data_IF_312269736898
#
_entry.id   IF_312269736898
#
_cell.length_a   1.000
_cell.length_b   1.000
_cell.length_c   1.000
_cell.angle_alpha   90.00
_cell.angle_beta   90.00
_cell.angle_gamma   90.00
#
_symmetry.space_group_name_H-M   'P 1'
#
loop_
_entity.id
_entity.type
_entity.pdbx_description
1 polymer ?
#
# COMPACT_ATOMS: atom_id res chain seq x y z
N UNK A 1 -8.80 -1.32 -10.42
CA UNK A 1 -9.22 -2.53 -9.73
C UNK A 1 -10.51 -2.59 -9.97
N UNK A 2 -11.33 -3.78 -10.00
CA UNK A 2 -12.80 -3.47 -10.10
C UNK A 2 -13.29 -5.37 -9.73
N UNK A 3 -13.78 -5.18 -8.09
CA UNK A 3 -13.95 -6.49 -7.72
C UNK A 3 -15.61 -6.03 -7.27
N UNK A 4 -16.28 -7.26 -6.61
CA UNK A 4 -17.13 -6.80 -5.54
C UNK A 4 -17.02 -6.42 -4.11
N UNK A 5 -18.19 -5.60 -3.66
CA UNK A 5 -18.11 -4.65 -2.50
C UNK A 5 -17.18 -5.52 -1.23
N UNK A 6 -17.11 -6.60 -1.24
CA UNK A 6 -16.99 -6.98 -0.35
C UNK A 6 -15.28 -7.73 0.02
N UNK A 7 -14.81 -8.12 -1.64
CA UNK A 7 -13.81 -7.90 -1.74
C UNK A 7 -12.95 -6.53 -1.59
N UNK A 8 -13.45 -5.10 -1.69
CA UNK A 8 -13.06 -3.99 -1.74
C UNK A 8 -12.85 -3.84 -0.60
N UNK A 9 -14.15 -4.08 0.41
CA UNK A 9 -13.80 -3.98 2.25
C UNK A 9 -12.70 -4.71 2.23
N UNK A 10 -12.51 -6.04 2.42
CA UNK A 10 -11.69 -6.97 2.54
C UNK A 10 -10.43 -6.46 2.15
N UNK A 11 -9.59 -6.06 1.12
CA UNK A 11 -8.72 -5.23 1.07
C UNK A 11 -8.45 -4.35 1.40
N UNK A 12 -9.42 -3.48 2.20
CA UNK A 12 -8.91 -2.00 3.01
C UNK A 12 -9.45 -2.17 4.37
N UNK A 13 -9.18 -4.10 4.94
CA UNK A 13 -9.12 -4.31 5.76
C UNK A 13 -10.18 -4.37 7.01
N UNK A 14 -11.45 -3.91 6.19
CA UNK A 14 -12.51 -3.60 6.50
C UNK A 14 -13.32 -5.53 6.72
N UNK A 15 -13.52 -6.04 7.82
CA UNK A 15 -13.65 -7.31 7.76
C UNK A 15 -15.30 -8.17 7.37
N UNK A 16 -16.13 -6.94 7.45
CA UNK A 16 -17.70 -7.50 7.25
C UNK A 16 -18.04 -6.28 5.86
N UNK A 17 -19.46 -6.53 5.38
CA UNK A 17 -19.69 -5.57 4.37
C UNK A 17 -20.75 -4.07 5.09
N UNK A 18 -20.82 -3.01 4.64
CA UNK A 18 -20.72 -1.91 5.40
C UNK A 18 -22.02 -1.57 5.22
N UNK A 19 -23.40 -1.02 5.52
CA UNK A 19 -24.46 -0.82 5.51
C UNK A 19 -24.40 0.36 4.97
N UNK A 20 -25.49 1.79 4.71
CA UNK A 20 -25.44 2.73 4.37
C UNK A 20 -25.47 3.28 6.06
N UNK A 21 -24.82 4.42 5.96
CA UNK A 21 -23.84 4.95 6.99
C UNK A 21 -23.20 4.61 8.00
N UNK A 22 -22.57 3.14 7.91
CA UNK A 22 -21.81 2.35 8.42
C UNK A 22 -20.28 2.81 8.15
N UNK A 23 -19.45 2.73 9.45
CA UNK A 23 -18.03 3.28 9.42
C UNK A 23 -17.51 2.40 9.81
N UNK A 24 -16.16 2.13 9.18
CA UNK A 24 -15.29 1.55 10.18
C UNK A 24 -13.57 2.36 10.51
N UNK A 25 -13.81 2.95 11.66
CA UNK A 25 -12.61 3.62 11.84
C UNK A 25 -11.55 2.86 12.77
N UNK A 26 -9.96 3.33 12.67
CA UNK A 26 -9.21 2.76 13.40
C UNK A 26 -8.71 4.42 13.81
N UNK A 27 -7.73 4.17 14.81
CA UNK A 27 -6.76 5.59 15.56
C UNK A 27 -5.65 5.41 16.51
N UNK A 28 -4.43 5.67 16.21
CA UNK A 28 -3.56 5.72 17.75
C UNK A 28 -2.62 6.71 17.69
N UNK A 29 -2.90 6.83 19.09
CA UNK A 29 -1.58 8.46 19.73
C UNK A 29 -0.51 7.83 20.03
N UNK A 30 0.32 8.66 19.18
CA UNK A 30 2.13 8.75 19.29
C UNK A 30 1.96 9.61 20.66
N UNK A 31 2.30 9.16 21.91
CA UNK A 31 2.38 10.06 23.16
C UNK A 31 3.76 10.92 22.92
N UNK A 32 4.99 10.34 22.23
CA UNK A 32 5.67 10.96 22.04
C UNK A 32 6.21 12.28 20.91
N UNK A 33 5.61 12.18 20.00
CA UNK A 33 4.93 12.87 18.91
C UNK A 33 4.16 13.86 19.14
N UNK A 34 3.24 13.60 20.46
CA UNK A 34 1.71 14.18 20.45
C UNK A 34 1.15 14.22 19.24
N UNK A 35 0.97 12.93 18.19
CA UNK A 35 0.21 13.01 17.52
C UNK A 35 -0.93 12.08 17.45
N UNK A 36 -1.96 11.80 17.02
CA UNK A 36 -3.24 11.19 16.13
C UNK A 36 -3.23 10.37 14.88
N UNK A 37 -3.13 9.63 14.41
CA UNK A 37 -3.08 9.07 13.39
C UNK A 37 -4.25 8.41 13.25
N UNK A 38 -5.35 8.86 12.33
CA UNK A 38 -6.94 8.14 12.39
C UNK A 38 -7.15 7.32 10.53
N UNK A 39 -7.31 6.61 10.59
CA UNK A 39 -7.91 5.87 8.90
C UNK A 39 -9.29 5.43 9.35
N UNK A 40 -10.02 5.83 8.48
CA UNK A 40 -11.72 5.07 8.12
C UNK A 40 -12.24 4.58 6.87
N UNK A 41 -12.88 3.86 7.13
CA UNK A 41 -13.83 3.95 5.47
C UNK A 41 -15.05 3.92 5.74
N UNK A 42 -15.86 5.02 5.11
CA UNK A 42 -17.33 5.17 5.36
C UNK A 42 -17.96 5.00 3.95
N UNK A 43 -19.39 4.32 4.68
CA UNK A 43 -19.92 4.10 3.20
C UNK A 43 -20.94 5.03 3.34
N UNK A 44 -21.70 5.66 2.26
CA UNK A 44 -22.39 6.85 1.75
C UNK A 44 -24.08 6.08 2.29
N UNK A 45 -24.96 7.51 2.32
CA UNK A 45 -26.29 6.70 2.99
C UNK A 45 -26.85 6.26 1.73
N UNK A 46 -26.77 6.33 0.68
CA UNK A 46 -27.31 5.61 -0.84
C UNK A 46 -26.77 4.35 -0.93
N UNK A 47 -25.83 3.92 -0.24
CA UNK A 47 -25.26 2.69 -0.65
C UNK A 47 -24.11 2.61 -2.28
N UNK A 48 -24.50 3.96 -2.36
CA UNK A 48 -23.38 3.84 -3.43
C UNK A 48 -21.98 4.94 -4.11
N UNK A 49 -21.36 5.54 -2.57
CA UNK A 49 -20.21 5.65 -2.42
C UNK A 49 -19.20 5.35 -1.07
N UNK A 50 -18.26 4.72 -1.13
CA UNK A 50 -17.41 4.12 -0.31
C UNK A 50 -16.05 5.32 -0.10
N UNK A 51 -16.05 6.07 1.01
CA UNK A 51 -14.66 7.01 1.53
C UNK A 51 -13.76 6.29 2.20
N UNK A 52 -13.00 6.33 1.63
CA UNK A 52 -11.47 6.17 2.50
C UNK A 52 -10.76 7.22 2.73
N UNK A 53 -10.01 7.16 4.43
CA UNK A 53 -9.71 8.95 4.82
C UNK A 53 -8.21 8.33 5.43
N UNK A 54 -7.13 8.85 5.61
CA UNK A 54 -6.00 8.85 6.69
C UNK A 54 -6.29 10.18 6.55
N UNK A 55 -5.92 10.50 8.17
CA UNK A 55 -5.19 11.65 8.59
C UNK A 55 -4.35 11.62 10.00
N UNK A 56 -3.37 12.88 10.12
CA UNK A 56 -2.88 12.97 10.77
C UNK A 56 -3.43 14.41 11.69
N UNK A 57 -3.60 14.30 13.18
CA UNK A 57 -3.82 15.48 13.96
C UNK A 57 -2.35 15.76 15.02
N UNK A 58 -2.13 17.00 14.66
CA UNK A 58 -1.04 17.18 15.87
C UNK A 58 -1.60 18.11 17.00
N UNK A 59 -1.11 17.79 18.50
CA UNK A 59 -1.96 18.49 19.05
C UNK A 59 -0.93 19.97 19.47
N UNK A 60 0.17 19.89 19.17
CA UNK A 60 0.73 20.78 19.64
C UNK A 60 1.90 21.31 17.80
N UNK A 61 1.30 21.47 16.87
CA UNK A 61 1.10 22.14 15.27
C UNK A 61 2.80 22.95 15.82
N UNK A 62 3.45 22.65 15.15
CA UNK A 62 4.48 24.06 14.75
C UNK A 62 3.97 24.85 13.88
N UNK A 63 4.71 26.33 13.80
CA UNK A 63 4.38 27.39 13.39
C UNK A 63 4.13 27.20 12.04
N UNK A 64 3.08 27.47 11.54
CA UNK A 64 2.56 27.46 9.83
C UNK A 64 2.64 26.54 9.50
N UNK A 65 2.57 25.25 10.23
CA UNK A 65 2.05 24.16 10.40
C UNK A 65 0.43 23.41 10.22
N UNK A 66 -0.26 23.12 9.39
CA UNK A 66 -1.86 22.86 9.61
C UNK A 66 -1.53 21.67 11.21
N UNK A 67 -2.81 22.19 11.94
CA UNK A 67 -2.87 20.94 13.05
C UNK A 67 -3.46 20.25 12.35
N UNK A 68 -4.13 19.39 11.49
CA UNK A 68 -4.49 18.20 10.63
C UNK A 68 -4.21 18.21 9.04
N UNK A 69 -3.48 17.00 9.29
CA UNK A 69 -3.23 16.70 7.35
C UNK A 69 -4.09 15.65 7.06
N UNK A 70 -4.25 15.96 5.68
CA UNK A 70 -5.11 14.32 5.21
C UNK A 70 -4.53 13.51 4.51
N UNK A 71 -3.85 12.85 4.95
CA UNK A 71 -2.45 12.08 4.27
C UNK A 71 -3.08 11.38 3.08
N UNK A 72 -4.00 10.32 3.31
CA UNK A 72 -4.61 9.95 1.57
C UNK A 72 -6.14 10.10 2.24
N UNK A 73 -7.11 10.21 0.84
CA UNK A 73 -8.29 10.40 0.45
C UNK A 73 -8.86 9.81 -0.75
N UNK A 74 -9.57 8.80 -0.99
CA UNK A 74 -10.44 8.40 -2.24
C UNK A 74 -11.54 7.91 -1.83
N UNK A 75 -12.20 7.48 -2.96
CA UNK A 75 -13.58 7.29 -3.02
C UNK A 75 -13.95 5.96 -3.82
N UNK A 76 -14.44 4.89 -3.65
CA UNK A 76 -14.99 4.09 -4.68
C UNK A 76 -16.53 4.24 -5.04
N UNK A 77 -17.41 3.58 -6.30
CA UNK A 77 -18.39 3.85 -6.49
C UNK A 77 -18.84 2.34 -7.12
N UNK A 78 -19.95 2.17 -7.16
CA UNK A 78 -20.53 0.91 -7.95
C UNK A 78 -20.49 1.33 -9.17
N UNK A 79 -19.97 -0.42 -9.98
CA UNK A 79 -20.24 -0.15 -11.55
C UNK A 79 -21.14 -1.57 -11.83
N UNK A 80 -21.24 -1.58 -13.00
CA UNK A 80 -22.07 -2.41 -13.28
C UNK A 80 -21.36 -3.96 -12.79
N UNK A 81 -22.77 -4.90 -12.90
CA UNK A 81 -22.26 -6.26 -12.60
C UNK A 81 -21.80 -6.49 -11.18
N UNK A 82 -22.39 -5.44 -10.27
CA UNK A 82 -22.20 -5.35 -8.89
C UNK A 82 -20.85 -5.55 -7.97
N UNK A 83 -20.02 -4.86 -8.94
CA UNK A 83 -18.34 -4.70 -8.71
C UNK A 83 -18.46 -2.69 -8.49
N UNK A 84 -17.28 -3.04 -7.50
CA UNK A 84 -16.89 -1.37 -7.12
C UNK A 84 -15.62 -0.97 -7.74
N UNK A 85 -15.24 0.03 -7.71
CA UNK A 85 -13.61 0.97 -8.42
C UNK A 85 -13.81 1.75 -8.02
N UNK A 86 -12.48 2.11 -7.61
CA UNK A 86 -11.59 3.15 -7.25
C UNK A 86 -11.40 4.31 -7.85
N UNK A 87 -12.79 5.21 -8.13
CA UNK A 87 -12.95 6.41 -9.02
C UNK A 87 -11.93 7.78 -9.00
N UNK A 88 -11.62 7.98 -7.65
CA UNK A 88 -10.88 9.10 -6.97
C UNK A 88 -9.54 8.60 -6.02
N UNK A 89 -8.39 9.34 -6.29
CA UNK A 89 -7.81 8.99 -4.95
C UNK A 89 -7.01 10.49 -4.65
N UNK A 90 -6.67 11.37 -3.70
CA UNK A 90 -5.53 11.67 -3.37
C UNK A 90 -4.29 12.03 -2.19
N UNK A 91 -2.98 12.27 -2.27
CA UNK A 91 -2.49 11.59 -1.39
C UNK A 91 -2.00 13.01 -1.12
N UNK A 92 -1.80 13.59 0.33
CA UNK A 92 -1.20 15.23 0.86
C UNK A 92 -2.24 15.90 -0.40
N UNK A 93 -3.22 16.00 -0.30
CA UNK A 93 -4.23 16.71 -0.98
C UNK A 93 -3.80 16.79 -3.35
N UNK A 94 -2.65 16.10 -3.52
CA UNK A 94 -2.52 15.51 -4.20
C UNK A 94 -3.06 14.84 -5.16
N UNK A 95 -4.19 14.90 -6.49
CA UNK A 95 -4.40 14.07 -6.95
C UNK A 95 -4.09 12.77 -8.22
N UNK A 96 -3.87 11.51 -7.78
CA UNK A 96 -3.27 10.14 -7.83
C UNK A 96 -4.17 9.69 -8.93
N UNK A 97 -5.37 9.71 -9.33
CA UNK A 97 -6.22 8.88 -10.05
C UNK A 97 -5.79 9.12 -11.54
N UNK A 98 -5.13 8.03 -12.08
CA UNK A 98 -4.95 7.78 -13.46
C UNK A 98 -3.75 7.95 -13.86
N UNK A 99 -3.07 8.63 -12.57
CA UNK A 99 -1.41 8.79 -12.91
C UNK A 99 -0.39 8.22 -13.04
N UNK A 100 -0.60 6.81 -12.43
CA UNK A 100 0.23 5.49 -13.12
C UNK A 100 -0.87 4.41 -13.39
N UNK A 101 -0.19 3.61 -14.16
CA UNK A 101 -0.80 2.02 -14.06
C UNK A 101 -1.21 1.06 -12.77
N UNK A 102 -2.36 0.87 -12.30
CA UNK A 102 -3.00 -0.03 -11.18
C UNK A 102 -2.47 0.84 -10.36
N UNK A 103 -3.11 2.08 -9.93
CA UNK A 103 -3.14 3.37 -9.48
C UNK A 103 -3.82 3.18 -8.11
N UNK A 104 -5.20 2.59 -8.26
CA UNK A 104 -6.01 2.12 -7.57
C UNK A 104 -6.30 0.89 -6.51
N UNK A 105 -5.90 -0.20 -7.39
CA UNK A 105 -5.07 -1.29 -6.42
C UNK A 105 -3.84 -0.79 -5.27
N UNK A 106 -2.94 -0.11 -5.72
CA UNK A 106 -1.66 0.50 -5.32
C UNK A 106 -2.17 0.98 -3.95
N UNK A 107 -3.50 2.26 -4.27
CA UNK A 107 -4.12 3.18 -2.96
C UNK A 107 -4.30 2.59 -2.20
N UNK A 108 -5.29 1.28 -2.22
CA UNK A 108 -5.95 0.00 -1.29
C UNK A 108 -4.46 -0.67 -0.74
N UNK A 109 -3.36 -0.97 -1.22
CA UNK A 109 -2.75 -1.83 -0.72
C UNK A 109 -1.98 -0.62 0.52
N UNK A 110 -1.71 -0.06 0.30
CA UNK A 110 -1.52 1.38 1.24
C UNK A 110 -2.26 1.88 1.78
N UNK A 111 -3.30 2.10 1.99
CA UNK A 111 -4.53 2.26 2.68
C UNK A 111 -4.31 1.15 4.00
N UNK A 112 -4.49 -0.15 3.49
CA UNK A 112 -4.37 -1.21 4.22
C UNK A 112 -3.34 -1.55 5.14
N UNK A 113 -1.89 -1.05 4.10
CA UNK A 113 -0.50 -1.04 5.08
C UNK A 113 -0.81 -0.23 6.87
N UNK A 114 -1.63 1.21 6.41
CA UNK A 114 -1.53 1.70 7.34
C UNK A 114 -2.68 1.17 8.46
N UNK A 115 -3.65 0.67 7.70
CA UNK A 115 -4.93 0.19 8.84
C UNK A 115 -4.25 -0.95 9.62
N UNK A 116 -3.16 -2.12 9.03
CA UNK A 116 -2.77 -2.89 9.60
C UNK A 116 -1.76 -2.08 11.06
N UNK A 117 -0.82 -1.54 10.49
CA UNK A 117 -0.35 -0.72 11.91
C UNK A 117 -0.83 -0.03 12.35
N UNK A 118 -2.17 0.39 12.37
CA UNK A 118 -3.40 0.76 13.40
C UNK A 118 -3.55 -0.33 14.11
N UNK A 119 -3.76 -1.15 13.31
CA UNK A 119 -4.75 -2.69 14.57
C UNK A 119 -3.93 -2.62 14.83
N UNK A 120 -2.50 -2.73 15.01
CA UNK A 120 -1.89 -2.95 15.71
C UNK A 120 -0.96 -2.26 17.24
N UNK A 121 -1.99 -0.99 17.18
CA UNK A 121 -1.38 -0.05 17.71
C UNK A 121 0.08 0.55 17.59
N UNK A 122 0.50 0.58 16.92
CA UNK A 122 1.04 1.26 15.69
C UNK A 122 1.42 2.48 14.99
N UNK A 123 2.42 3.39 15.64
CA UNK A 123 1.92 4.93 14.38
C UNK A 123 3.02 3.98 13.26
N UNK A 124 1.49 4.05 11.51
CA UNK A 124 2.22 4.21 10.89
C UNK A 124 3.46 5.00 9.97
N UNK A 125 4.66 4.45 9.62
CA UNK A 125 5.41 4.73 8.73
C UNK A 125 5.16 5.37 7.38
N UNK A 126 4.53 6.47 7.48
CA UNK A 126 3.69 7.12 6.12
C UNK A 126 4.27 7.06 4.73
N UNK A 127 5.50 7.76 5.10
CA UNK A 127 6.40 7.90 4.13
C UNK A 127 7.39 6.19 3.91
N UNK A 128 7.84 5.50 4.28
CA UNK A 128 8.13 3.96 4.03
C UNK A 128 6.85 3.12 3.67
N UNK A 129 5.83 3.54 3.71
CA UNK A 129 4.52 2.41 3.22
C UNK A 129 4.04 3.06 2.21
N UNK A 130 4.16 4.52 1.65
CA UNK A 130 3.77 5.08 0.65
C UNK A 130 5.03 4.71 -0.48
N UNK A 131 6.19 4.76 -0.09
CA UNK A 131 7.42 4.27 -1.17
C UNK A 131 7.25 2.96 -1.11
N UNK A 132 6.93 2.20 -0.19
CA UNK A 132 6.52 0.84 -0.71
C UNK A 132 5.58 0.01 -1.59
N UNK A 133 4.33 0.92 -1.13
CA UNK A 133 3.15 -0.02 -1.67
C UNK A 133 2.92 1.54 -3.56
N UNK A 134 3.44 2.63 -3.17
CA UNK A 134 2.57 3.19 -4.45
C UNK A 134 3.71 3.24 -5.38
N UNK A 135 5.33 3.16 -4.71
CA UNK A 135 6.18 2.82 -6.51
C UNK A 135 5.67 2.36 -7.66
N UNK A 136 5.99 2.81 -8.75
CA UNK A 136 5.72 2.54 -10.37
C UNK A 136 6.74 1.18 -10.21
N UNK A 137 6.76 -0.02 -10.11
CA UNK A 137 7.45 -0.96 -11.08
C UNK A 137 7.25 -1.05 -12.20
N UNK A 138 8.83 -0.17 -12.56
CA UNK A 138 9.53 0.30 -14.03
C UNK A 138 10.59 0.30 -14.23
N UNK A 139 11.25 -0.29 -13.68
CA UNK A 139 12.90 -0.39 -13.75
C UNK A 139 13.39 -1.60 -14.28
N UNK A 140 12.83 -1.66 -15.91
CA UNK A 140 13.10 -2.72 -16.96
C UNK A 140 14.79 -2.20 -16.99
N UNK A 141 15.57 -1.80 -15.84
CA UNK A 141 17.06 -1.45 -15.98
C UNK A 141 18.01 -2.63 -15.54
N UNK A 142 18.83 -3.10 -16.33
CA UNK A 142 19.70 -4.38 -15.84
C UNK A 142 20.09 -3.66 -14.74
N UNK A 143 20.77 -4.77 -14.27
CA UNK A 143 22.19 -4.75 -13.05
C UNK A 143 22.45 -4.04 -11.58
N UNK A 144 21.63 -4.90 -10.74
CA UNK A 144 21.69 -4.08 -9.43
C UNK A 144 22.18 -5.49 -8.84
N UNK A 145 23.63 -5.57 -9.03
CA UNK A 145 24.39 -6.09 -8.34
C UNK A 145 24.14 -6.72 -7.03
N UNK A 146 23.74 -8.62 -6.94
CA UNK A 146 24.04 -9.00 -5.79
C UNK A 146 24.49 -10.45 -5.78
N UNK A 147 25.66 -11.41 -5.18
CA UNK A 147 26.36 -11.85 -5.43
C UNK A 147 26.29 -13.21 -6.01
N UNK A 148 26.51 -14.24 -6.38
CA UNK A 148 27.12 -15.51 -6.06
C UNK A 148 26.05 -16.25 -5.41
N UNK A 149 25.84 -17.48 -6.66
CA UNK A 149 26.76 -18.11 -6.92
C UNK A 149 25.59 -18.87 -8.51
N UNK A 150 26.60 -18.80 -9.31
CA UNK A 150 26.28 -19.55 -10.95
C UNK A 150 27.37 -20.68 -10.68
N UNK A 151 26.30 -21.72 -10.05
CA UNK A 151 27.06 -23.14 -10.28
C UNK A 151 27.43 -23.24 -11.72
N UNK A 152 29.19 -23.77 -11.75
CA UNK A 152 29.80 -23.49 -13.40
C UNK A 152 29.26 -24.58 -14.05
N UNK A 153 29.19 -24.13 -14.97
CA UNK A 153 28.90 -24.94 -16.36
C UNK A 153 29.73 -25.23 -16.12
N UNK A 154 30.14 -26.58 -16.53
CA UNK A 154 31.57 -27.72 -16.62
C UNK A 154 31.70 -27.72 -17.64
N UNK A 155 31.83 -27.57 -18.92
CA UNK A 155 31.93 -27.76 -19.94
C UNK A 155 33.07 -29.90 -20.15
N UNK A 156 32.28 -30.36 -20.22
CA UNK A 156 32.89 -31.61 -20.31
C UNK A 156 34.21 -32.20 -20.82
N UNK A 157 34.55 -30.99 -21.95
CA UNK A 157 35.69 -30.99 -22.49
C UNK A 157 37.10 -30.52 -21.36
N UNK A 158 36.81 -29.86 -19.95
CA UNK A 158 37.44 -29.80 -19.01
C UNK A 158 37.86 -30.62 -18.42
N UNK A 159 37.03 -31.88 -18.44
CA UNK A 159 37.29 -33.33 -17.85
C UNK A 159 38.60 -34.46 -17.74
N UNK A 160 38.88 -33.79 -19.02
CA UNK A 160 40.00 -34.97 -20.16
C UNK A 160 41.11 -34.39 -20.00
N UNK A 161 41.76 -33.97 -19.05
CA UNK A 161 42.86 -33.04 -18.72
C UNK A 161 43.63 -33.31 -16.72
N UNK A 162 42.47 -33.80 -16.19
CA UNK A 162 43.34 -34.41 -15.23
C UNK A 162 43.40 -35.97 -14.63
N UNK A 163 43.99 -36.92 -15.05
CA UNK A 163 44.66 -38.16 -15.04
C UNK A 163 45.63 -37.90 -14.82
N UNK A 164 46.06 -38.02 -12.99
CA UNK A 164 47.08 -37.95 -12.42
C UNK A 164 47.96 -38.50 -13.14
N UNK A 165 49.75 -38.02 -12.70
CA UNK A 165 51.09 -38.62 -12.96
C UNK A 165 51.22 -40.15 -12.43
N UNK A 166 52.15 -40.53 -12.44
CA UNK A 166 52.87 -41.97 -12.76
C UNK A 166 52.59 -43.19 -12.40
N UNK A 167 53.11 -44.24 -12.87
CA UNK A 167 53.31 -45.49 -13.20
C UNK A 167 54.63 -45.23 -13.47
N UNK A 168 55.50 -46.10 -12.86
CA UNK A 168 56.88 -46.35 -13.30
C UNK A 168 58.06 -44.93 -13.09
#
# INVERSE_FOLDING_TARGET
>A
MRVPLKKLLDHLGVGYELLAYETCPWSVYDEEKAVTCSAEVRMGPDEDELEMEIQTMSDLPKEGALPVEQVFWAFAKPVTNDKWEVTSMKIRGEEQAGSFHGWDEKGCNFFHACVQDLKMNKFPDIEDLLNREMKSGGHFGGGGQGGSSKAPKIKPQALMGLKGGRGF
#
